data_IF_676354448837
#
_entry.id   IF_676354448837
#
_cell.length_a   1.000
_cell.length_b   1.000
_cell.length_c   1.000
_cell.angle_alpha   90.00
_cell.angle_beta   90.00
_cell.angle_gamma   90.00
#
_symmetry.space_group_name_H-M   'P 1'
#
loop_
_entity.id
_entity.type
_entity.pdbx_description
1 polymer ?
#
# COMPACT_ATOMS: atom_id res chain seq x y z
N UNK A 1 -8.59 8.49 -8.79
CA UNK A 1 -9.02 7.00 -8.56
C UNK A 1 -7.69 6.02 -8.46
N UNK A 2 -7.42 5.86 -7.11
CA UNK A 2 -6.72 4.75 -6.60
C UNK A 2 -4.74 5.29 -6.71
N UNK A 3 -4.55 6.46 -7.13
CA UNK A 3 -3.54 6.75 -7.20
C UNK A 3 -2.68 6.54 -5.82
N UNK A 4 -2.23 7.13 -4.74
CA UNK A 4 -1.99 7.43 -3.75
C UNK A 4 -1.68 5.87 -3.15
N UNK A 5 -2.98 4.42 -3.26
CA UNK A 5 -2.84 2.96 -3.04
C UNK A 5 -1.81 2.55 -4.13
N UNK A 6 -1.65 2.63 -5.07
CA UNK A 6 -1.18 2.24 -6.55
C UNK A 6 0.62 2.54 -6.27
N UNK A 7 0.70 3.76 -5.48
CA UNK A 7 2.17 4.38 -5.10
C UNK A 7 2.93 3.15 -3.73
N UNK A 8 1.81 3.00 -2.37
CA UNK A 8 2.52 1.84 -1.61
C UNK A 8 2.50 0.86 -2.10
N UNK A 9 2.06 0.51 -3.28
CA UNK A 9 2.52 -0.73 -4.09
C UNK A 9 3.94 -0.94 -4.63
N UNK A 10 4.23 0.15 -5.66
CA UNK A 10 4.99 0.46 -5.81
C UNK A 10 6.41 1.06 -4.97
N UNK A 11 6.43 1.41 -3.66
CA UNK A 11 6.70 1.80 -2.79
C UNK A 11 7.46 0.07 -1.79
N UNK A 12 6.55 -0.57 -1.44
CA UNK A 12 6.77 -1.78 -0.74
C UNK A 12 7.50 -2.96 -1.80
N UNK A 13 7.42 -2.94 -3.18
CA UNK A 13 8.10 -3.54 -4.72
C UNK A 13 9.13 -3.30 -4.22
N UNK A 14 9.39 -1.74 -4.35
CA UNK A 14 11.17 -1.02 -4.30
C UNK A 14 11.88 -1.38 -3.28
N UNK A 15 11.37 -1.56 -1.58
CA UNK A 15 11.55 -1.73 -0.51
C UNK A 15 12.21 -2.85 -0.21
N UNK A 16 11.16 -4.16 -0.45
CA UNK A 16 11.14 -5.38 0.19
C UNK A 16 11.15 -6.28 -1.56
N UNK A 17 10.84 -5.75 -2.27
CA UNK A 17 10.68 -6.92 -3.51
C UNK A 17 9.31 -7.77 -3.66
N UNK A 18 8.71 -8.28 -4.42
CA UNK A 18 7.63 -8.42 -5.20
C UNK A 18 7.13 -9.62 -3.89
N UNK A 19 7.80 -9.95 -3.12
CA UNK A 19 7.09 -10.46 -1.67
C UNK A 19 6.20 -9.49 -1.01
N UNK A 20 6.38 -8.86 -0.83
CA UNK A 20 6.22 -7.66 0.34
C UNK A 20 5.03 -7.28 -0.67
N UNK A 21 5.01 -6.76 -2.16
CA UNK A 21 4.04 -6.39 -2.69
C UNK A 21 2.44 -7.48 -2.41
N UNK A 22 3.16 -8.12 -2.54
CA UNK A 22 1.78 -9.92 -1.94
C UNK A 22 1.34 -9.41 -0.36
N UNK A 23 2.19 -9.44 0.16
CA UNK A 23 1.64 -9.50 1.88
C UNK A 23 1.11 -8.07 1.73
N UNK A 24 1.45 -6.85 1.67
CA UNK A 24 0.69 -5.58 1.18
C UNK A 24 -0.63 -5.68 0.66
N UNK A 25 -1.06 -6.33 -0.55
CA UNK A 25 -2.30 -7.02 -0.71
C UNK A 25 -3.66 -8.00 -0.03
N UNK A 26 -2.49 -8.60 0.95
CA UNK A 26 -3.21 -9.74 1.96
C UNK A 26 -3.46 -8.65 3.29
N UNK A 27 -2.99 -7.71 3.57
CA UNK A 27 -2.91 -6.89 5.29
C UNK A 27 -4.34 -5.74 4.61
N UNK A 28 -3.98 -5.04 3.80
CA UNK A 28 -4.97 -4.65 3.05
C UNK A 28 -6.29 -4.76 2.52
N UNK A 29 -6.24 -6.70 2.07
CA UNK A 29 -7.44 -7.15 2.06
C UNK A 29 -7.83 -6.47 0.37
N UNK A 30 -7.05 -5.51 -0.19
CA UNK A 30 -6.90 -4.97 -1.48
C UNK A 30 -5.97 -4.79 -2.57
N UNK A 31 -5.84 -5.87 -3.35
CA UNK A 31 -5.05 -6.04 -4.52
C UNK A 31 -4.71 -4.79 -5.18
N UNK A 32 -3.81 -4.67 -5.85
CA UNK A 32 -3.29 -3.70 -6.77
C UNK A 32 -4.22 -3.67 -8.09
N UNK A 33 -4.86 -4.48 -8.64
CA UNK A 33 -5.72 -4.73 -9.52
C UNK A 33 -7.15 -3.80 -9.23
N UNK A 34 -7.14 -3.75 -8.06
CA UNK A 34 -8.62 -3.33 -7.26
C UNK A 34 -8.52 -1.94 -6.42
N UNK A 35 -7.32 -1.73 -5.98
CA UNK A 35 -6.91 -0.25 -5.93
C UNK A 35 -6.42 0.40 -6.53
N UNK A 36 -6.36 0.24 -7.40
CA UNK A 36 -6.45 1.35 -8.99
C UNK A 36 -7.49 1.76 -9.35
N UNK A 37 -8.97 1.30 -8.90
CA UNK A 37 -10.34 1.36 -8.73
C UNK A 37 -10.92 2.38 -8.01
N UNK A 38 -10.35 2.13 -6.72
CA UNK A 38 -10.94 2.37 -4.94
C UNK A 38 -10.18 4.05 -5.24
N UNK A 39 -11.03 4.60 -4.15
CA UNK A 39 -10.87 6.18 -3.94
C UNK A 39 -9.63 6.26 -3.10
N UNK A 40 -9.05 7.19 -3.12
CA UNK A 40 -7.99 7.51 -2.02
C UNK A 40 -8.27 8.06 -0.65
N UNK A 41 -9.61 7.48 -0.24
CA UNK A 41 -10.06 7.83 1.11
C UNK A 41 -9.02 8.02 2.23
N UNK A 42 -9.28 8.58 3.20
CA UNK A 42 -8.57 8.71 4.05
C UNK A 42 -8.42 7.70 5.10
N UNK A 43 -9.52 6.69 4.97
CA UNK A 43 -9.70 5.53 5.56
C UNK A 43 -8.61 4.38 4.71
N UNK A 44 -8.69 4.49 3.24
CA UNK A 44 -8.30 3.43 2.53
C UNK A 44 -6.67 3.90 2.93
N UNK A 45 -5.72 5.53 2.41
CA UNK A 45 -4.44 5.34 2.41
C UNK A 45 -4.51 5.29 4.04
N UNK A 46 -4.93 5.62 4.89
CA UNK A 46 -4.32 4.43 6.35
C UNK A 46 -4.36 3.25 6.57
N UNK A 47 -5.40 2.60 5.96
CA UNK A 47 -5.25 1.29 5.87
C UNK A 47 -4.04 0.73 5.31
N UNK A 48 -3.60 1.01 3.86
CA UNK A 48 -2.07 1.14 3.65
C UNK A 48 -0.84 0.99 3.99
N UNK A 49 -1.02 2.25 4.91
CA UNK A 49 -0.02 3.10 5.62
C UNK A 49 0.46 2.41 6.65
N UNK A 50 -0.67 1.67 7.29
CA UNK A 50 -0.52 0.75 8.66
C UNK A 50 0.03 -0.44 8.03
N UNK A 51 -0.54 -1.09 7.00
CA UNK A 51 0.06 -2.64 6.39
C UNK A 51 1.04 -1.94 6.37
N UNK A 52 1.77 -1.40 5.33
CA UNK A 52 3.35 -0.88 4.96
C UNK A 52 4.02 -0.89 6.45
N UNK A 53 3.66 0.04 7.57
CA UNK A 53 4.39 0.06 8.56
C UNK A 53 4.78 -0.96 9.24
N UNK A 54 3.21 -1.99 9.17
CA UNK A 54 3.82 -3.34 9.82
C UNK A 54 4.98 -4.07 8.91
N UNK A 55 4.69 -4.06 7.68
CA UNK A 55 5.89 -4.85 6.77
C UNK A 55 7.20 -4.61 7.09
N UNK A 56 7.07 -2.95 6.81
CA UNK A 56 8.65 -2.95 6.98
C UNK A 56 9.38 -2.42 8.32
N UNK A 57 8.67 -1.98 9.33
CA UNK A 57 8.67 -1.75 10.50
C UNK A 57 9.02 -0.11 10.41
N UNK A 58 8.92 0.55 9.28
CA UNK A 58 9.12 1.83 9.03
C UNK A 58 7.64 2.26 8.72
N UNK A 59 7.42 3.70 9.23
CA UNK A 59 6.27 4.24 8.38
C UNK A 59 7.02 4.79 6.78
N UNK A 60 5.94 4.52 6.32
CA UNK A 60 5.90 5.52 4.89
C UNK A 60 6.29 6.15 4.67
N UNK A 61 7.10 6.89 3.51
CA UNK A 61 6.84 8.79 3.15
C UNK A 61 5.65 9.48 3.53
N UNK A 62 6.16 10.76 3.88
CA UNK A 62 4.63 11.15 4.31
C UNK A 62 3.89 11.93 2.81
N UNK A 63 5.25 11.73 2.00
CA UNK A 63 4.57 12.21 0.28
C UNK A 63 3.23 11.17 -0.34
N UNK A 64 2.83 10.09 0.40
CA UNK A 64 2.30 8.98 -0.28
C UNK A 64 0.42 8.61 0.31
#
# INVERSE_FOLDING_TARGET
MGQKLLEYYRYIEQAQGMLARLKLAQETKMPSTRAAFEPDTVENIERFRKAVEKLTGQPPPPSL
#
